data_IF_397852900675
#
_entry.id   IF_397852900675
#
_cell.length_a   1.000
_cell.length_b   1.000
_cell.length_c   1.000
_cell.angle_alpha   90.00
_cell.angle_beta   90.00
_cell.angle_gamma   90.00
#
_symmetry.space_group_name_H-M   'P 1'
#
loop_
_entity.id
_entity.type
_entity.pdbx_description
1 polymer ?
#
# COMPACT_ATOMS: atom_id res chain seq x y z
N UNK A 1 8.62 13.91 6.58
CA UNK A 1 6.93 15.08 6.10
C UNK A 1 5.71 13.70 6.91
N UNK A 2 5.13 15.44 7.17
CA UNK A 2 3.73 14.91 8.25
C UNK A 2 2.92 13.73 7.12
N UNK A 3 3.14 12.64 7.34
CA UNK A 3 2.00 11.50 6.40
C UNK A 3 1.05 12.31 5.73
N UNK A 4 0.89 12.52 4.76
CA UNK A 4 -0.18 13.31 4.12
C UNK A 4 -1.66 11.89 4.62
N UNK A 5 -2.08 12.39 5.68
CA UNK A 5 -2.86 11.71 6.56
C UNK A 5 -4.29 10.94 6.15
N UNK A 6 -4.46 10.88 4.76
CA UNK A 6 -5.94 10.43 4.65
C UNK A 6 -5.57 9.31 4.03
N UNK A 7 -4.47 9.03 2.78
CA UNK A 7 -4.53 7.89 1.98
C UNK A 7 -3.64 6.75 3.13
N UNK A 8 -2.79 7.39 3.40
CA UNK A 8 -2.33 6.36 4.79
C UNK A 8 -3.34 5.48 5.71
N UNK A 9 -4.30 6.84 6.00
CA UNK A 9 -5.66 6.04 7.06
C UNK A 9 -6.09 5.58 6.43
N UNK A 10 -6.44 6.20 5.10
CA UNK A 10 -7.73 4.91 4.27
C UNK A 10 -7.37 3.57 4.15
N UNK A 11 -6.00 3.53 3.59
CA UNK A 11 -5.24 2.17 3.31
C UNK A 11 -5.12 1.19 4.68
N UNK A 12 -4.51 2.31 5.81
CA UNK A 12 -4.46 1.36 7.21
C UNK A 12 -6.32 0.55 8.03
N UNK A 13 -6.86 1.41 7.32
CA UNK A 13 -8.51 1.63 8.11
C UNK A 13 -9.27 0.37 7.20
N UNK A 14 -8.80 0.52 5.62
CA UNK A 14 -9.77 -0.34 4.82
C UNK A 14 -8.92 -0.65 3.48
N UNK A 15 -8.01 -1.55 4.12
CA UNK A 15 -6.60 -1.81 2.94
C UNK A 15 -7.34 -2.70 1.70
N UNK A 16 -8.90 -3.43 2.07
CA UNK A 16 -9.52 -3.74 0.67
C UNK A 16 -9.31 -2.48 -0.69
N UNK A 17 -9.36 -1.48 -0.54
CA UNK A 17 -9.56 -0.06 -1.29
C UNK A 17 -8.85 -0.91 -2.47
N UNK A 18 -7.23 -0.78 -2.10
CA UNK A 18 -6.00 -0.90 -2.72
C UNK A 18 -6.48 -2.05 -4.00
N UNK A 19 -7.29 -3.28 -3.99
CA UNK A 19 -7.65 -4.35 -4.77
C UNK A 19 -8.53 -3.70 -5.51
N UNK A 20 -9.56 -3.17 -4.85
CA UNK A 20 -11.09 -2.67 -5.71
C UNK A 20 -10.04 -1.25 -6.69
N UNK A 21 -9.02 -0.61 -6.37
CA UNK A 21 -8.83 0.20 -7.56
C UNK A 21 -7.70 -0.46 -8.79
N UNK A 22 -7.14 -1.70 -8.28
CA UNK A 22 -6.72 -2.65 -9.69
C UNK A 22 -7.90 -3.20 -10.04
N UNK A 23 -8.99 -3.49 -9.98
CA UNK A 23 -9.91 -4.30 -10.31
C UNK A 23 -9.77 -5.62 -9.98
N UNK A 24 -9.40 -5.61 -8.78
CA UNK A 24 -9.51 -6.96 -8.21
C UNK A 24 -10.35 -7.25 -7.16
N UNK A 25 -10.53 -8.19 -6.01
CA UNK A 25 -11.56 -8.69 -5.16
C UNK A 25 -10.79 -7.88 -3.56
N UNK A 26 -11.78 -7.48 -3.31
CA UNK A 26 -11.50 -6.61 -1.47
C UNK A 26 -11.04 -7.56 -0.65
N UNK A 27 -11.36 -8.49 -0.80
CA UNK A 27 -11.45 -9.85 0.37
C UNK A 27 -9.65 -10.49 -0.04
N UNK A 28 -8.94 -10.19 -1.14
CA UNK A 28 -7.59 -10.32 -0.71
C UNK A 28 -6.80 -9.54 0.03
N UNK A 29 -7.13 -8.31 -0.01
CA UNK A 29 -6.59 -8.04 1.50
C UNK A 29 -6.26 -8.51 3.38
N UNK A 30 -7.52 -9.70 3.03
CA UNK A 30 -7.12 -10.99 4.52
C UNK A 30 -5.77 -11.43 4.27
N UNK A 31 -5.32 -11.40 3.23
CA UNK A 31 -3.85 -12.29 2.73
C UNK A 31 -2.94 -11.16 2.89
N UNK A 32 -2.90 -9.89 3.22
CA UNK A 32 -1.78 -9.07 2.99
C UNK A 32 -1.71 -8.60 4.51
N UNK A 33 -0.73 -7.60 4.81
CA UNK A 33 -0.17 -6.35 5.85
C UNK A 33 0.21 -5.64 5.16
N UNK A 34 -0.56 -4.30 5.36
CA UNK A 34 -0.43 -3.17 4.93
C UNK A 34 0.79 -2.64 5.72
N UNK A 35 1.76 -2.06 5.26
CA UNK A 35 3.02 -1.07 5.97
C UNK A 35 3.40 -0.04 5.16
N UNK A 36 3.58 1.21 5.85
CA UNK A 36 4.74 2.29 5.24
C UNK A 36 5.95 2.40 5.88
N UNK A 37 7.17 2.54 4.71
CA UNK A 37 7.98 2.38 4.80
C UNK A 37 9.23 3.65 4.56
N UNK A 38 9.83 3.36 4.97
CA UNK A 38 11.02 4.74 4.87
C UNK A 38 12.17 3.84 4.51
N UNK A 39 13.01 4.07 3.23
CA UNK A 39 14.23 3.75 2.88
C UNK A 39 15.26 4.36 2.85
N UNK A 40 15.91 4.26 4.01
CA UNK A 40 16.87 4.95 4.76
C UNK A 40 18.26 5.81 3.19
N UNK A 41 18.15 4.71 2.18
CA UNK A 41 19.95 4.08 1.85
C UNK A 41 19.30 5.69 0.30
N UNK A 42 18.61 5.81 0.25
CA UNK A 42 17.72 6.83 -0.83
C UNK A 42 17.22 7.82 -0.90
N UNK A 43 16.99 8.51 0.49
CA UNK A 43 15.70 9.38 1.07
C UNK A 43 14.60 9.29 0.48
N UNK A 44 13.99 7.90 0.17
CA UNK A 44 12.59 7.30 -0.59
C UNK A 44 11.70 7.17 0.01
N UNK A 45 10.56 7.38 0.11
CA UNK A 45 9.11 7.18 0.99
C UNK A 45 8.39 6.17 0.19
N UNK A 46 8.14 5.10 0.33
CA UNK A 46 6.90 4.17 0.19
C UNK A 46 5.62 5.03 0.93
N UNK A 47 4.76 5.41 0.37
CA UNK A 47 3.42 5.72 0.41
C UNK A 47 2.88 4.48 1.21
N UNK A 48 2.79 3.50 0.93
CA UNK A 48 2.49 1.63 1.31
C UNK A 48 3.05 1.01 0.63
N UNK A 49 2.94 -0.47 1.74
CA UNK A 49 3.41 -1.60 1.09
C UNK A 49 2.45 -2.60 1.61
N UNK A 50 2.27 -3.11 0.52
CA UNK A 50 0.96 -4.65 1.21
C UNK A 50 1.95 -5.68 0.43
N UNK A 51 2.41 -6.80 2.08
CA UNK A 51 3.19 -7.48 2.07
C UNK A 51 2.20 -9.16 2.72
N UNK A 52 2.38 -9.82 1.44
CA UNK A 52 1.77 -11.04 1.75
C UNK A 52 2.09 -12.08 3.12
N UNK A 53 0.91 -12.14 3.91
CA UNK A 53 1.21 -12.96 5.16
C UNK A 53 1.87 -14.06 5.04
N UNK A 54 1.81 -14.92 3.24
CA UNK A 54 2.42 -16.28 3.02
C UNK A 54 3.50 -15.48 2.02
N UNK A 55 4.65 -16.46 2.40
CA UNK A 55 5.49 -15.97 0.89
C UNK A 55 5.68 -17.29 -0.25
N UNK A 56 4.93 -16.94 -1.42
CA UNK A 56 4.42 -17.74 -2.41
C UNK A 56 5.05 -16.97 -3.49
N UNK A 57 5.69 -17.85 -4.63
CA UNK A 57 6.27 -16.86 -5.66
C UNK A 57 5.12 -16.50 -6.80
N UNK A 58 4.09 -17.21 -6.11
CA UNK A 58 2.63 -16.63 -6.86
C UNK A 58 2.26 -15.18 -6.38
N UNK A 59 2.56 -15.20 -5.18
CA UNK A 59 1.69 -13.78 -4.51
C UNK A 59 2.79 -12.26 -4.36
N UNK A 60 2.54 -12.12 -5.08
CA UNK A 60 3.70 -10.12 -5.11
C UNK A 60 3.61 -9.48 -4.54
N UNK A 61 4.60 -8.94 -3.46
CA UNK A 61 4.40 -7.57 -2.82
C UNK A 61 4.38 -6.50 -3.73
N UNK A 62 3.26 -5.86 -3.44
CA UNK A 62 2.36 -4.40 -4.08
C UNK A 62 2.94 -3.62 -3.33
N UNK A 63 4.00 -2.31 -3.71
CA UNK A 63 4.22 -0.79 -4.03
C UNK A 63 3.04 0.21 -4.64
N UNK A 64 2.89 1.05 -3.30
CA UNK A 64 1.77 2.22 -3.70
C UNK A 64 2.55 3.21 -3.52
N UNK A 65 2.47 4.52 -4.32
CA UNK A 65 2.29 5.48 -4.66
C UNK A 65 1.48 7.01 -4.60
N UNK A 66 1.04 7.84 -3.95
CA UNK A 66 0.32 8.53 -3.86
C UNK A 66 0.62 9.97 -4.83
N UNK A 67 0.37 10.42 -5.60
CA UNK A 67 0.38 11.20 -6.60
C UNK A 67 -0.50 12.18 -6.42
N UNK A 68 -0.50 13.55 -5.72
CA UNK A 68 -2.03 14.61 -5.96
C UNK A 68 -1.80 14.97 -7.76
N UNK A 69 -2.66 15.04 -8.70
CA UNK A 69 -2.56 15.77 -9.59
C UNK A 69 -1.90 17.18 -9.76
N UNK A 70 -1.22 17.77 -10.32
CA UNK A 70 -1.23 19.09 -10.45
C UNK A 70 -2.34 19.87 -11.24
N UNK A 71 -3.23 20.35 -10.81
CA UNK A 71 -4.07 21.00 -11.86
C UNK A 71 -3.65 22.20 -11.84
#
# INVERSE_FOLDING_TARGET
MKTDSIFYRLFLELPGIYFQLIGQSPTLANSYQFRSVEIKQTAFRLDGVLVPNTQSPDTPIHFTEVHAAKG
#
